data_IF_346625562698
#
_entry.id   IF_346625562698
#
_cell.length_a   1.000
_cell.length_b   1.000
_cell.length_c   1.000
_cell.angle_alpha   90.00
_cell.angle_beta   90.00
_cell.angle_gamma   90.00
#
_symmetry.space_group_name_H-M   'P 1'
#
loop_
_entity.id
_entity.type
_entity.pdbx_description
1 polymer ?
#
# COMPACT_ATOMS: atom_id res chain seq x y z
N UNK A 1 1.03 -10.05 40.47
CA UNK A 1 0.79 -8.42 40.90
C UNK A 1 -0.61 -8.81 40.47
N UNK A 2 -2.04 -8.39 40.77
CA UNK A 2 -3.05 -8.78 39.98
C UNK A 2 -3.81 -7.88 40.05
N UNK A 3 -4.75 -7.43 38.96
CA UNK A 3 -5.68 -6.74 38.31
C UNK A 3 -6.46 -5.74 39.22
N UNK A 4 -7.07 -5.97 40.31
CA UNK A 4 -7.93 -5.03 41.56
C UNK A 4 -7.49 -4.27 42.10
N UNK A 5 -6.13 -3.69 42.01
CA UNK A 5 -5.90 -2.33 42.21
C UNK A 5 -5.83 -0.86 41.92
N UNK A 6 -6.35 -0.96 40.59
CA UNK A 6 -6.33 0.43 39.48
C UNK A 6 -7.67 1.16 39.57
N UNK A 7 -9.06 0.42 40.30
CA UNK A 7 -10.20 1.26 39.91
C UNK A 7 -10.76 1.81 41.07
N UNK A 8 -10.09 2.48 41.87
CA UNK A 8 -10.96 2.78 43.42
C UNK A 8 -9.74 4.02 43.97
N UNK A 9 -10.37 5.49 43.39
CA UNK A 9 -9.72 6.54 43.65
C UNK A 9 -10.51 7.70 42.87
N UNK A 10 -11.17 8.03 42.34
CA UNK A 10 -11.93 9.43 41.82
C UNK A 10 -13.23 9.01 41.73
N UNK A 11 -13.71 8.95 42.96
CA UNK A 11 -15.22 9.29 42.79
C UNK A 11 -15.30 9.17 44.67
N UNK A 12 -15.16 10.66 45.04
CA UNK A 12 -15.99 11.64 46.34
C UNK A 12 -15.09 13.08 46.35
N UNK A 13 -15.81 14.28 45.56
CA UNK A 13 -15.89 14.84 46.54
C UNK A 13 -17.03 16.03 45.49
N UNK A 14 -17.84 16.28 45.60
CA UNK A 14 -18.73 17.54 44.79
C UNK A 14 -19.41 17.79 46.59
N UNK A 15 -19.27 18.96 47.18
CA UNK A 15 -20.31 20.13 46.74
C UNK A 15 -20.09 21.55 47.62
N UNK A 16 -20.42 22.88 47.87
CA UNK A 16 -20.20 23.67 47.15
C UNK A 16 -20.05 25.17 47.92
N UNK A 17 -20.04 26.31 47.08
CA UNK A 17 -20.35 27.96 47.57
C UNK A 17 -19.45 28.86 48.25
N UNK A 18 -19.54 29.87 47.19
CA UNK A 18 -18.96 31.15 47.53
C UNK A 18 -17.92 31.40 46.43
N UNK A 19 -17.38 32.20 45.60
CA UNK A 19 -18.30 33.57 44.75
C UNK A 19 -16.75 34.30 45.00
N UNK A 20 -16.47 34.90 43.82
CA UNK A 20 -15.79 36.40 43.15
C UNK A 20 -14.94 36.41 42.27
N UNK A 21 -15.40 37.26 41.27
CA UNK A 21 -14.65 37.95 40.91
C UNK A 21 -13.40 37.72 39.79
N UNK A 22 -13.23 38.64 38.53
CA UNK A 22 -11.98 38.33 37.76
C UNK A 22 -12.26 37.60 36.46
N UNK A 23 -12.87 37.98 34.92
CA UNK A 23 -12.24 39.19 34.18
C UNK A 23 -11.58 37.91 33.01
N UNK A 24 -11.80 38.48 31.29
CA UNK A 24 -11.75 38.50 30.62
C UNK A 24 -10.34 37.25 29.83
N UNK A 25 -11.06 36.22 29.08
CA UNK A 25 -10.19 36.68 27.61
C UNK A 25 -10.58 35.07 26.88
N UNK A 26 -11.01 35.49 25.99
CA UNK A 26 -10.93 34.20 24.92
C UNK A 26 -11.67 32.92 24.64
N UNK A 27 -12.41 33.10 23.93
CA UNK A 27 -12.69 31.71 22.68
C UNK A 27 -13.99 31.36 22.70
N UNK A 28 -14.97 31.87 21.52
CA UNK A 28 -16.12 31.11 21.13
C UNK A 28 -16.07 29.92 20.42
N UNK A 29 -16.37 28.80 21.20
CA UNK A 29 -16.74 27.68 21.13
C UNK A 29 -18.12 27.57 20.04
N UNK A 30 -18.14 27.92 18.66
CA UNK A 30 -19.13 27.78 18.20
C UNK A 30 -19.40 26.01 17.66
N UNK A 31 -20.38 25.83 18.10
CA UNK A 31 -21.16 23.87 17.77
C UNK A 31 -21.79 24.56 16.25
N UNK A 32 -20.89 23.79 15.34
CA UNK A 32 -21.66 23.66 14.01
C UNK A 32 -22.64 22.74 13.90
N UNK A 33 -23.51 22.51 14.08
CA UNK A 33 -24.54 21.48 13.94
C UNK A 33 -24.19 20.86 12.07
N UNK A 34 -24.29 19.47 12.57
CA UNK A 34 -24.41 18.89 11.09
C UNK A 34 -25.76 18.83 10.34
N UNK A 35 -25.98 19.44 9.51
CA UNK A 35 -26.48 19.61 8.59
C UNK A 35 -26.47 18.48 7.57
N UNK A 36 -27.11 17.44 7.18
CA UNK A 36 -26.54 16.96 6.05
C UNK A 36 -27.64 17.15 4.96
N UNK A 37 -26.83 17.71 3.59
CA UNK A 37 -27.73 17.80 2.53
C UNK A 37 -27.64 15.95 1.86
N UNK A 38 -29.39 15.31 1.92
CA UNK A 38 -29.74 14.54 0.69
C UNK A 38 -29.33 15.24 -0.69
N UNK A 39 -28.67 14.25 -1.15
CA UNK A 39 -28.11 14.26 -2.61
C UNK A 39 -28.34 13.02 -3.50
N UNK A 40 -29.23 12.94 -3.72
CA UNK A 40 -29.87 11.89 -4.79
C UNK A 40 -28.69 12.57 -6.29
N UNK A 41 -26.86 12.68 -6.21
CA UNK A 41 -26.95 12.90 -7.21
C UNK A 41 -26.36 10.87 -8.11
N UNK A 42 -26.63 11.17 -9.19
CA UNK A 42 -25.78 10.62 -9.91
C UNK A 42 -24.63 10.18 -9.97
N UNK A 43 -23.74 9.20 -8.92
CA UNK A 43 -22.44 9.23 -8.84
C UNK A 43 -21.76 9.22 -10.12
N UNK A 44 -21.06 10.50 -10.54
CA UNK A 44 -20.54 11.32 -11.82
C UNK A 44 -19.12 10.07 -11.58
N UNK A 45 -18.45 9.47 -12.58
CA UNK A 45 -17.07 9.19 -12.17
C UNK A 45 -16.47 10.23 -11.44
N UNK A 46 -15.27 10.13 -10.48
CA UNK A 46 -14.74 11.14 -9.90
C UNK A 46 -13.84 11.47 -10.95
N UNK A 47 -13.28 13.24 -10.52
CA UNK A 47 -12.85 13.77 -11.24
C UNK A 47 -11.42 13.32 -11.08
N UNK A 48 -10.70 13.47 -12.36
CA UNK A 48 -9.49 13.03 -12.39
C UNK A 48 -8.47 14.00 -11.44
N UNK A 49 -7.32 13.52 -10.40
CA UNK A 49 -6.41 14.52 -10.13
C UNK A 49 -5.96 15.43 -10.65
N UNK A 50 -5.05 16.11 -9.66
CA UNK A 50 -4.22 17.19 -10.58
C UNK A 50 -3.09 16.68 -11.30
N UNK A 51 -2.99 17.76 -12.55
CA UNK A 51 -1.97 17.06 -13.56
C UNK A 51 -0.69 16.72 -13.15
N UNK A 52 -0.11 15.45 -13.26
CA UNK A 52 1.34 15.16 -12.95
C UNK A 52 2.11 14.95 -14.37
N UNK A 53 3.15 15.94 -13.97
CA UNK A 53 4.66 16.00 -15.28
C UNK A 53 6.06 15.70 -14.31
N UNK A 54 6.07 14.47 -13.63
CA UNK A 54 7.29 14.10 -13.06
C UNK A 54 8.20 13.58 -13.16
N UNK A 55 9.62 13.52 -13.12
CA UNK A 55 10.77 12.76 -13.35
C UNK A 55 10.73 11.13 -12.10
N UNK A 56 10.75 10.34 -13.02
CA UNK A 56 11.27 9.12 -12.09
C UNK A 56 11.57 7.76 -12.57
N UNK A 57 12.09 6.88 -12.20
CA UNK A 57 12.58 5.88 -12.94
C UNK A 57 11.45 4.69 -12.88
N UNK A 58 11.28 3.53 -13.51
CA UNK A 58 10.65 2.43 -13.51
C UNK A 58 10.34 1.63 -12.25
N UNK A 59 11.70 1.69 -11.73
CA UNK A 59 11.61 1.10 -10.10
C UNK A 59 11.23 1.37 -9.57
N UNK A 60 10.89 2.62 -9.06
CA UNK A 60 10.56 3.91 -7.99
C UNK A 60 8.75 3.55 -8.75
N UNK A 61 8.42 3.77 -9.89
CA UNK A 61 7.30 3.68 -10.11
C UNK A 61 6.73 2.43 -9.90
N UNK A 62 7.35 1.29 -9.96
CA UNK A 62 6.66 -0.20 -9.72
C UNK A 62 6.57 -0.31 -8.08
N UNK A 63 7.81 0.00 -7.54
CA UNK A 63 7.51 -0.03 -5.82
C UNK A 63 6.33 0.76 -5.29
N UNK A 64 5.86 2.11 -6.12
CA UNK A 64 5.04 2.81 -5.54
C UNK A 64 3.55 2.09 -6.15
N UNK A 65 3.58 1.83 -6.95
CA UNK A 65 2.31 1.03 -7.56
C UNK A 65 2.29 -0.07 -6.69
N UNK A 66 2.97 -0.83 -6.95
CA UNK A 66 2.80 -2.45 -5.83
C UNK A 66 2.07 -2.11 -4.43
N UNK A 67 2.60 -1.02 -3.85
CA UNK A 67 2.92 -0.01 -2.43
C UNK A 67 1.09 0.41 -2.60
N UNK A 68 0.71 1.08 -3.41
CA UNK A 68 -0.84 1.42 -3.47
C UNK A 68 -1.80 0.57 -3.62
N UNK A 69 -1.47 -0.94 -4.52
CA UNK A 69 -2.98 -2.03 -4.55
C UNK A 69 -2.30 -2.38 -3.22
N UNK A 70 -1.44 -2.72 -2.74
CA UNK A 70 -1.34 -3.63 -1.49
C UNK A 70 -1.99 -2.79 -0.48
N UNK A 71 -1.88 -1.26 -0.53
CA UNK A 71 -2.89 -0.30 0.59
C UNK A 71 -4.49 -0.99 -0.22
N UNK A 72 -4.59 -0.90 -1.33
CA UNK A 72 -6.07 -0.69 -1.47
C UNK A 72 -6.47 -2.43 -1.16
N UNK A 73 -5.51 -3.28 -1.21
CA UNK A 73 -5.92 -4.63 -0.95
C UNK A 73 -5.99 -5.09 0.98
N UNK A 74 -5.06 -4.59 1.34
CA UNK A 74 -4.82 -4.61 2.62
C UNK A 74 -4.85 -3.63 3.46
N UNK A 75 -6.05 -3.01 3.78
CA UNK A 75 -6.26 -1.54 3.90
C UNK A 75 -5.62 -0.67 5.49
N UNK A 76 -5.84 -2.32 6.36
CA UNK A 76 -5.44 -2.41 7.49
C UNK A 76 -3.81 -2.43 8.00
N UNK A 77 -2.68 -2.81 6.90
CA UNK A 77 -1.21 -2.66 6.63
C UNK A 77 -1.48 -0.95 6.48
N UNK A 78 -0.02 -0.82 7.76
CA UNK A 78 0.53 0.63 7.33
C UNK A 78 1.01 1.03 6.27
N UNK A 79 1.07 2.10 5.71
CA UNK A 79 2.12 2.77 4.62
C UNK A 79 3.60 2.35 3.95
N UNK A 80 3.45 2.51 5.71
CA UNK A 80 5.14 1.87 5.51
C UNK A 80 5.66 0.04 5.17
N UNK A 81 4.81 -0.24 5.98
CA UNK A 81 4.69 -1.82 5.73
C UNK A 81 3.99 -2.00 4.30
N UNK A 82 3.40 -1.41 3.12
CA UNK A 82 2.84 -1.41 2.21
C UNK A 82 4.11 -1.05 0.67
N UNK A 83 4.91 0.19 1.25
CA UNK A 83 6.02 0.16 0.83
C UNK A 83 7.04 -0.62 0.80
N UNK A 84 7.15 -1.19 1.97
CA UNK A 84 7.77 -2.68 2.19
C UNK A 84 7.78 -4.17 1.27
N UNK A 85 6.08 -3.94 1.25
CA UNK A 85 5.68 -4.85 0.16
C UNK A 85 6.14 -4.80 -1.27
N UNK A 86 5.86 -3.29 -1.69
CA UNK A 86 6.10 -2.98 -2.84
C UNK A 86 7.53 -2.78 -3.19
N UNK A 87 8.34 -2.85 -2.35
CA UNK A 87 10.14 -2.64 -2.58
C UNK A 87 10.19 -4.22 -2.82
N UNK A 88 9.70 -5.09 -2.41
CA UNK A 88 9.81 -6.50 -2.71
C UNK A 88 9.12 -7.52 -3.96
N UNK A 89 8.38 -6.68 -4.10
CA UNK A 89 7.79 -6.68 -5.66
C UNK A 89 8.53 -6.65 -6.54
N UNK A 90 9.25 -5.27 -6.61
CA UNK A 90 9.95 -4.58 -7.49
C UNK A 90 11.07 -5.41 -7.74
N UNK A 91 11.95 -5.58 -6.53
CA UNK A 91 12.89 -6.89 -6.63
C UNK A 91 13.10 -7.74 -7.56
N UNK A 92 11.59 -8.35 -7.20
CA UNK A 92 11.16 -9.93 -7.65
C UNK A 92 11.13 -9.41 -9.65
N UNK A 93 10.28 -8.12 -9.85
CA UNK A 93 10.45 -7.75 -10.63
C UNK A 93 11.80 -7.66 -11.78
N UNK A 94 12.69 -7.01 -11.31
CA UNK A 94 13.82 -6.52 -11.65
C UNK A 94 14.58 -8.16 -11.65
N UNK A 95 14.88 -9.27 -10.84
CA UNK A 95 15.43 -9.60 -11.03
C UNK A 95 14.79 -11.27 -11.91
N UNK A 96 13.64 -10.97 -12.70
CA UNK A 96 13.22 -11.25 -13.88
C UNK A 96 13.69 -11.03 -15.32
N UNK A 97 14.15 -9.46 -14.91
CA UNK A 97 14.51 -9.15 -16.44
C UNK A 97 13.50 -8.55 -17.14
N UNK A 98 13.96 -9.31 -18.42
CA UNK A 98 13.47 -9.36 -19.91
C UNK A 98 11.89 -10.30 -19.81
N UNK A 99 11.82 -11.04 -18.63
CA UNK A 99 10.47 -11.71 -18.62
C UNK A 99 9.48 -11.16 -17.76
N UNK A 100 9.85 -10.38 -16.98
CA UNK A 100 8.82 -9.17 -16.79
C UNK A 100 7.34 -8.96 -16.97
N UNK A 101 8.00 -8.82 -18.75
CA UNK A 101 6.80 -8.33 -19.76
C UNK A 101 5.30 -9.66 -20.05
N UNK A 102 6.06 -10.87 -20.23
CA UNK A 102 5.87 -12.24 -20.39
C UNK A 102 5.52 -12.60 -18.66
N UNK A 103 5.66 -12.65 -17.85
CA UNK A 103 4.98 -12.98 -16.45
C UNK A 103 3.53 -13.47 -16.25
N UNK A 104 3.26 -14.65 -16.70
CA UNK A 104 1.76 -14.99 -16.77
C UNK A 104 1.82 -15.75 -15.65
N UNK A 105 0.99 -15.21 -14.94
CA UNK A 105 0.88 -15.08 -13.51
C UNK A 105 -0.88 -16.18 -13.73
N UNK A 106 -1.21 -16.58 -14.43
CA UNK A 106 -2.21 -18.08 -14.27
C UNK A 106 -1.82 -19.15 -13.45
N UNK A 107 -0.57 -19.39 -13.84
CA UNK A 107 0.33 -20.86 -13.41
C UNK A 107 0.62 -20.92 -11.85
N UNK A 108 0.75 -19.77 -11.25
CA UNK A 108 1.53 -20.22 -10.05
C UNK A 108 0.89 -20.51 -8.96
N UNK A 109 -0.64 -20.49 -8.61
CA UNK A 109 -1.83 -20.60 -7.67
C UNK A 109 -1.61 -21.99 -7.29
N UNK A 110 -0.67 -23.24 -7.65
CA UNK A 110 -0.83 -24.75 -7.82
C UNK A 110 0.80 -25.14 -7.01
N UNK A 111 1.38 -24.41 -6.13
CA UNK A 111 1.93 -25.21 -5.20
C UNK A 111 1.45 -24.96 -3.85
N UNK A 112 0.17 -26.22 -4.21
CA UNK A 112 0.12 -26.53 -2.57
C UNK A 112 1.41 -27.00 -1.42
N UNK A 113 1.76 -26.58 -0.92
CA UNK A 113 2.94 -27.03 0.09
C UNK A 113 3.39 -28.30 -0.10
N UNK A 114 4.76 -28.48 -0.64
CA UNK A 114 5.39 -29.97 -1.17
C UNK A 114 5.84 -29.76 0.28
N UNK A 115 5.50 -30.98 0.73
CA UNK A 115 6.16 -31.76 2.58
C UNK A 115 7.60 -31.73 2.16
N UNK A 116 8.36 -30.71 1.87
CA UNK A 116 9.66 -31.33 1.71
C UNK A 116 10.29 -31.25 3.48
N UNK A 117 10.15 -33.05 3.47
CA UNK A 117 10.69 -33.68 4.66
C UNK A 117 12.03 -33.26 5.09
N UNK A 118 12.45 -32.22 5.29
CA UNK A 118 13.48 -31.93 5.92
C UNK A 118 13.92 -30.37 6.39
N UNK A 119 13.70 -30.39 7.86
CA UNK A 119 14.39 -29.71 8.94
C UNK A 119 14.02 -29.81 10.61
N UNK A 120 15.62 -30.65 10.92
CA UNK A 120 15.73 -30.97 12.06
C UNK A 120 15.67 -29.70 12.91
N UNK A 121 15.62 -29.49 14.11
CA UNK A 121 16.28 -28.67 15.18
C UNK A 121 15.33 -26.99 14.99
N UNK A 122 14.54 -26.89 14.49
CA UNK A 122 13.46 -25.97 15.31
C UNK A 122 12.16 -26.62 16.32
N UNK A 123 12.15 -26.43 17.76
CA UNK A 123 11.56 -26.75 18.27
C UNK A 123 9.97 -26.88 17.96
N UNK A 124 8.76 -27.51 17.13
CA UNK A 124 7.52 -27.65 16.80
C UNK A 124 6.57 -26.23 17.34
N UNK A 125 7.13 -25.74 18.56
CA UNK A 125 6.68 -24.58 19.56
C UNK A 125 7.24 -23.39 18.81
N UNK A 126 8.60 -23.14 18.71
CA UNK A 126 9.23 -22.21 17.91
C UNK A 126 8.68 -22.07 16.19
N UNK A 127 8.61 -22.96 15.77
CA UNK A 127 8.01 -22.86 13.89
C UNK A 127 6.14 -22.72 14.47
N UNK A 128 5.35 -22.93 15.63
CA UNK A 128 4.07 -22.25 15.95
C UNK A 128 4.04 -20.82 15.87
N UNK A 129 4.98 -20.26 17.05
CA UNK A 129 5.21 -19.07 16.87
C UNK A 129 5.46 -18.66 15.94
N UNK A 130 6.48 -18.63 15.12
CA UNK A 130 6.89 -17.79 13.71
C UNK A 130 5.55 -18.12 12.83
N UNK A 131 5.14 -19.38 12.52
CA UNK A 131 3.56 -19.05 11.75
C UNK A 131 2.54 -18.07 12.58
N UNK A 132 2.22 -17.93 13.92
CA UNK A 132 0.95 -16.81 14.60
C UNK A 132 1.83 -15.44 14.11
N UNK A 133 2.77 -15.40 13.81
CA UNK A 133 3.54 -13.61 14.00
C UNK A 133 3.82 -13.86 12.26
N UNK A 134 3.73 -14.35 11.25
CA UNK A 134 3.92 -14.19 10.09
C UNK A 134 2.39 -13.91 9.18
N UNK A 135 2.18 -13.22 8.32
CA UNK A 135 1.10 -12.89 7.82
C UNK A 135 1.20 -13.20 6.15
N UNK A 136 0.73 -14.13 5.56
CA UNK A 136 0.80 -13.73 4.18
C UNK A 136 -0.24 -12.74 3.46
N UNK A 137 0.55 -12.25 2.38
CA UNK A 137 -0.36 -11.17 1.25
C UNK A 137 0.04 -11.84 0.20
N UNK A 138 -1.00 -11.56 -0.61
CA UNK A 138 -1.04 -12.29 -1.89
C UNK A 138 -1.04 -10.76 -2.95
N UNK A 139 -0.10 -9.95 -3.50
CA UNK A 139 -0.38 -8.64 -4.11
C UNK A 139 -0.04 -9.38 -5.26
N UNK A 140 -0.80 -8.61 -6.62
CA UNK A 140 -0.57 -8.54 -8.02
C UNK A 140 -0.44 -10.10 -8.38
N UNK A 141 -0.48 -11.10 -7.68
CA UNK A 141 -0.44 -12.52 -7.98
C UNK A 141 1.12 -12.97 -7.43
N UNK A 142 1.88 -12.35 -6.43
CA UNK A 142 3.24 -12.95 -5.67
C UNK A 142 2.75 -13.00 -4.12
N UNK A 143 2.81 -14.27 -3.95
CA UNK A 143 2.74 -14.75 -2.61
C UNK A 143 3.94 -14.67 -1.55
N UNK A 144 3.47 -13.10 -0.73
CA UNK A 144 4.64 -13.14 0.04
C UNK A 144 4.37 -13.33 1.51
N UNK A 145 5.17 -13.22 1.99
CA UNK A 145 5.13 -13.19 3.89
C UNK A 145 5.54 -12.09 4.46
N UNK A 146 4.99 -11.79 5.14
CA UNK A 146 5.26 -10.83 6.35
C UNK A 146 5.48 -10.90 7.57
N UNK A 147 6.63 -11.07 7.89
CA UNK A 147 7.48 -11.14 9.72
C UNK A 147 7.93 -10.26 10.36
N UNK A 148 7.77 -9.81 11.57
CA UNK A 148 8.72 -8.39 12.02
C UNK A 148 9.38 -7.03 10.98
N UNK A 149 8.20 -6.91 10.23
CA UNK A 149 8.67 -5.69 8.91
C UNK A 149 9.50 -6.40 8.07
N UNK A 150 9.63 -7.77 8.17
CA UNK A 150 10.60 -8.55 6.37
C UNK A 150 9.26 -8.93 6.24
N UNK A 151 9.78 -9.10 4.68
CA UNK A 151 9.22 -9.69 3.28
C UNK A 151 9.67 -10.88 3.41
N UNK A 152 9.12 -11.47 3.01
CA UNK A 152 9.68 -13.22 2.86
C UNK A 152 9.10 -14.13 0.87
N UNK A 153 9.99 -13.98 -0.19
CA UNK A 153 9.25 -15.12 -0.52
C UNK A 153 10.14 -16.61 -0.90
N UNK A 154 9.17 -17.57 -1.23
CA UNK A 154 9.58 -18.84 -0.88
C UNK A 154 10.79 -19.26 0.16
N UNK A 155 9.76 -18.65 1.62
CA UNK A 155 10.84 -18.97 2.73
C UNK A 155 12.12 -18.09 3.14
N UNK A 156 12.70 -17.38 1.57
CA UNK A 156 13.72 -16.62 1.43
C UNK A 156 13.57 -14.45 1.86
N UNK A 157 13.78 -14.61 2.90
CA UNK A 157 14.17 -13.24 2.92
C UNK A 157 13.93 -12.29 1.65
N UNK A 158 13.51 -11.54 1.62
CA UNK A 158 13.92 -10.43 0.40
C UNK A 158 14.36 -9.36 0.89
N UNK A 159 15.91 -9.31 0.87
CA UNK A 159 16.69 -8.12 1.34
C UNK A 159 15.95 -6.65 0.83
N UNK A 160 15.75 -5.53 1.18
CA UNK A 160 14.98 -4.48 0.80
C UNK A 160 16.54 -4.05 -0.23
N UNK A 161 16.44 -4.05 -1.62
CA UNK A 161 17.35 -3.71 -1.86
C UNK A 161 16.81 -2.06 -2.35
N UNK A 162 17.45 -0.72 -2.51
CA UNK A 162 16.41 0.65 -2.77
C UNK A 162 15.52 0.31 -3.57
N UNK A 163 14.63 0.27 -3.54
CA UNK A 163 14.03 1.40 -4.23
C UNK A 163 13.39 2.36 -2.30
N UNK A 164 13.87 3.42 -1.53
CA UNK A 164 14.18 5.30 -2.13
C UNK A 164 13.73 5.50 -3.11
N UNK A 165 11.92 5.57 -3.60
CA UNK A 165 11.38 6.20 -4.43
C UNK A 165 12.01 7.50 -4.93
N UNK A 166 12.92 7.68 -5.76
CA UNK A 166 14.13 8.55 -6.34
C UNK A 166 12.89 9.40 -6.65
N UNK A 167 11.60 10.26 -6.61
CA UNK A 167 10.79 11.06 -6.83
C UNK A 167 11.98 12.19 -6.75
N UNK A 168 11.96 13.64 -7.12
CA UNK A 168 12.31 14.75 -7.07
C UNK A 168 12.19 15.57 -5.75
N UNK A 169 10.63 14.95 -5.35
CA UNK A 169 9.86 15.36 -4.10
C UNK A 169 9.25 14.70 -3.40
N UNK A 170 8.75 14.99 -2.39
CA UNK A 170 8.05 14.17 -1.75
C UNK A 170 6.10 14.97 -2.28
N UNK A 171 6.39 15.83 -2.98
CA UNK A 171 5.32 16.15 -3.85
C UNK A 171 5.21 15.51 -5.23
N UNK A 172 5.96 15.24 -5.63
CA UNK A 172 5.49 14.13 -6.77
C UNK A 172 5.42 13.33 -6.39
N UNK A 173 5.99 12.33 -5.40
CA UNK A 173 5.27 11.00 -4.67
C UNK A 173 4.12 11.37 -4.63
N UNK A 174 3.55 12.21 -3.74
CA UNK A 174 1.76 12.43 -3.33
C UNK A 174 1.25 12.55 -4.63
N UNK A 175 1.21 13.31 -5.43
CA UNK A 175 0.52 13.27 -7.01
C UNK A 175 0.91 12.15 -7.69
N UNK A 176 1.84 10.94 -7.69
CA UNK A 176 1.97 9.84 -7.82
C UNK A 176 0.81 9.02 -7.35
N UNK A 177 0.78 8.96 -6.00
CA UNK A 177 0.08 7.87 -5.41
C UNK A 177 -1.03 8.36 -5.38
N UNK A 178 -1.92 9.72 -6.10
CA UNK A 178 -3.17 10.09 -6.01
C UNK A 178 -3.79 9.85 -7.44
N UNK A 179 -2.86 9.83 -8.68
CA UNK A 179 -3.17 9.24 -9.99
C UNK A 179 -3.39 8.08 -9.87
N UNK A 180 -2.44 6.80 -9.19
CA UNK A 180 -2.45 5.45 -9.07
C UNK A 180 -3.93 5.19 -8.63
N UNK A 181 -4.82 5.65 -6.92
CA UNK A 181 -5.60 5.42 -6.50
C UNK A 181 -6.35 5.83 -7.40
N UNK A 182 -6.72 6.74 -8.37
CA UNK A 182 -7.33 7.49 -9.76
C UNK A 182 -7.45 6.31 -10.42
N UNK A 183 -6.44 5.80 -11.03
CA UNK A 183 -6.28 4.39 -12.08
C UNK A 183 -6.72 3.64 -11.53
N UNK A 184 -6.66 2.96 -10.38
CA UNK A 184 -7.14 1.58 -9.82
C UNK A 184 -8.55 1.81 -9.45
N UNK A 185 -8.99 2.61 -9.28
CA UNK A 185 -10.61 3.14 -8.74
C UNK A 185 -11.18 2.69 -10.11
N UNK A 186 -10.72 3.60 -11.03
CA UNK A 186 -11.24 3.63 -12.64
C UNK A 186 -10.99 2.70 -13.04
N UNK A 187 -10.24 2.06 -13.03
CA UNK A 187 -10.37 0.41 -13.79
C UNK A 187 -11.09 -0.85 -13.03
N UNK A 188 -11.22 -0.71 -11.90
CA UNK A 188 -11.13 -2.01 -10.74
C UNK A 188 -12.26 -1.67 -9.51
N UNK A 189 -12.85 -0.47 -9.75
CA UNK A 189 -13.75 -0.11 -8.72
C UNK A 189 -13.60 -0.32 -7.24
N UNK A 190 -14.27 -1.34 -6.59
CA UNK A 190 -14.04 -1.91 -5.45
C UNK A 190 -13.57 -3.85 -5.38
N UNK A 191 -13.59 -4.25 -6.88
CA UNK A 191 -12.90 -5.36 -7.50
C UNK A 191 -11.35 -5.85 -6.34
N UNK A 192 -11.30 -5.82 -5.65
CA UNK A 192 -10.01 -6.37 -5.10
C UNK A 192 -9.27 -7.50 -5.48
N UNK A 193 -10.17 -8.44 -5.76
CA UNK A 193 -9.13 -9.54 -6.03
C UNK A 193 -8.94 -9.75 -8.11
N UNK A 194 -9.63 -8.63 -9.01
CA UNK A 194 -9.27 -8.36 -9.94
C UNK A 194 -8.62 -7.87 -10.00
N UNK A 195 -8.45 -6.93 -9.02
CA UNK A 195 -6.74 -6.06 -8.94
C UNK A 195 -6.02 -6.71 -8.90
N UNK A 196 -6.21 -7.62 -7.85
CA UNK A 196 -4.96 -8.66 -7.62
C UNK A 196 -4.63 -9.53 -8.45
N UNK A 197 -5.25 -9.58 -9.39
CA UNK A 197 -5.01 -10.43 -11.26
C UNK A 197 -4.58 -9.62 -12.13
N UNK A 198 -4.93 -8.35 -12.08
CA UNK A 198 -4.70 -7.77 -12.97
C UNK A 198 -3.49 -6.06 -13.21
N UNK A 199 -3.56 -6.39 -11.59
CA UNK A 199 -2.58 -4.68 -11.30
C UNK A 199 -1.17 -4.63 -11.54
N UNK A 200 -0.73 -5.64 -12.22
CA UNK A 200 0.56 -5.65 -12.95
C UNK A 200 0.47 -5.44 -14.23
N UNK A 201 -0.85 -6.74 -14.93
CA UNK A 201 -0.88 -6.17 -16.31
C UNK A 201 -1.05 -3.88 -16.84
N UNK A 202 -2.24 -3.59 -15.93
CA UNK A 202 -2.69 -2.44 -16.24
C UNK A 202 -0.92 -1.40 -16.00
N UNK A 203 -0.17 -2.18 -14.85
CA UNK A 203 0.95 -1.25 -14.39
C UNK A 203 2.30 -1.64 -15.47
N UNK A 204 2.35 -2.85 -16.43
CA UNK A 204 2.74 -2.52 -17.96
C UNK A 204 2.82 -1.64 -18.81
N UNK A 205 1.43 -1.38 -18.90
CA UNK A 205 0.70 -0.95 -19.87
C UNK A 205 0.69 0.75 -19.75
N UNK A 206 1.08 0.86 -18.55
CA UNK A 206 1.07 2.46 -17.97
C UNK A 206 3.11 2.70 -18.52
N UNK A 207 3.62 2.10 -18.19
CA UNK A 207 5.30 2.21 -18.46
C UNK A 207 5.55 2.72 -20.16
N UNK A 208 6.51 3.30 -20.54
CA UNK A 208 6.85 3.54 -21.82
C UNK A 208 7.42 1.50 -22.10
N UNK A 209 7.41 1.50 -23.55
CA UNK A 209 8.30 0.33 -24.25
C UNK A 209 9.38 0.49 -24.21
N UNK A 210 9.40 -1.15 -23.96
CA UNK A 210 11.10 -1.28 -23.41
C UNK A 210 12.00 -0.62 -24.66
N UNK A 211 12.96 -0.03 -23.52
CA UNK A 211 14.17 -0.07 -24.49
C UNK A 211 14.72 -1.12 -23.74
N UNK A 212 15.81 -1.96 -24.50
CA UNK A 212 16.57 -3.16 -24.23
C UNK A 212 18.03 -3.29 -23.38
N UNK A 213 17.75 -3.81 -22.24
CA UNK A 213 19.07 -3.78 -21.35
C UNK A 213 18.85 -3.88 -19.87
N UNK A 214 19.70 -3.89 -19.19
CA UNK A 214 19.42 -3.61 -17.61
C UNK A 214 19.03 -2.32 -17.08
N UNK A 215 19.38 -1.24 -17.90
CA UNK A 215 19.04 -0.03 -18.23
C UNK A 215 17.58 0.49 -17.83
N UNK A 216 16.87 -0.78 -18.26
CA UNK A 216 15.20 -0.21 -18.47
C UNK A 216 14.79 0.05 -16.80
N UNK A 217 15.36 -0.46 -16.03
CA UNK A 217 14.92 -0.21 -14.24
C UNK A 217 14.90 1.36 -13.70
N UNK A 218 16.57 1.52 -14.22
CA UNK A 218 16.96 2.70 -13.45
C UNK A 218 16.75 3.94 -14.65
N UNK A 219 16.27 3.91 -15.81
CA UNK A 219 15.95 4.58 -16.95
C UNK A 219 15.04 5.59 -15.74
N UNK A 220 15.39 6.90 -16.18
CA UNK A 220 14.62 8.30 -15.33
C UNK A 220 13.68 8.99 -16.72
N UNK A 221 12.62 8.94 -16.29
CA UNK A 221 11.97 9.95 -17.46
C UNK A 221 10.51 10.31 -17.41
N UNK A 222 10.27 11.41 -17.91
CA UNK A 222 8.88 12.40 -17.73
C UNK A 222 7.78 11.08 -17.45
N UNK A 223 7.25 11.05 -16.45
CA UNK A 223 5.76 10.75 -16.15
C UNK A 223 4.42 11.50 -16.47
N UNK A 224 3.91 11.39 -17.29
CA UNK A 224 2.82 12.47 -17.46
C UNK A 224 1.42 11.76 -17.54
N UNK A 225 0.21 12.71 -15.94
CA UNK A 225 -0.61 12.02 -16.00
C UNK A 225 -1.61 11.83 -17.51
N UNK A 226 -1.33 13.04 -18.34
CA UNK A 226 -1.98 12.86 -19.97
C UNK A 226 -1.95 11.60 -20.22
N UNK A 227 -0.39 10.90 -19.91
CA UNK A 227 -0.16 9.64 -20.64
C UNK A 227 -0.97 8.77 -20.24
N UNK A 228 -1.16 8.69 -18.78
CA UNK A 228 -1.98 7.30 -18.07
C UNK A 228 -3.55 7.60 -18.34
N UNK A 229 -3.71 8.68 -18.77
CA UNK A 229 -5.05 9.15 -18.74
C UNK A 229 -5.60 8.23 -20.07
N UNK A 230 -4.90 8.73 -21.28
CA UNK A 230 -4.88 8.23 -22.69
C UNK A 230 -5.08 6.63 -22.61
N UNK A 231 -3.95 5.83 -21.57
CA UNK A 231 -3.80 4.66 -21.66
C UNK A 231 -5.33 3.81 -21.60
N UNK A 232 -5.82 4.60 -20.05
CA UNK A 232 -7.23 3.97 -19.40
C UNK A 232 -8.26 3.62 -20.24
N UNK A 233 -8.24 5.55 -20.81
CA UNK A 233 -9.36 5.74 -22.02
C UNK A 233 -9.76 4.34 -23.42
N UNK A 234 -8.56 3.68 -23.36
CA UNK A 234 -8.30 2.43 -24.40
C UNK A 234 -8.27 1.36 -24.02
N UNK A 235 -8.65 0.95 -22.63
CA UNK A 235 -9.01 -0.34 -21.80
C UNK A 235 -10.46 -0.67 -21.79
#
# INVERSE_FOLDING_TARGET
MSYESLHRNIEQQVDPKAGTAFEDDDEEEEEEEEDSPNICGVVGDPEPPPHVDIMADNASLLELWAATVTRRVYHWLSWQTCLQIGNAVMVLCIASGDDFFELDRSKEVSETADEDEDESKVTSDEQRILKLQSIEVNIMGFSLMLRNNSVFFKKKIISPKQPSCTFDSEQDKFLMIKWYEYAINATFKNDTELLNLKGLDLFKLLLPPKRGGNEYWETRHHVRSSDMANTLETL
#
